data_IF_785796574302
#
_entry.id   IF_785796574302
#
_cell.length_a   1.000
_cell.length_b   1.000
_cell.length_c   1.000
_cell.angle_alpha   90.00
_cell.angle_beta   90.00
_cell.angle_gamma   90.00
#
_symmetry.space_group_name_H-M   'P 1'
#
loop_
_entity.id
_entity.type
_entity.pdbx_description
1 polymer ?
#
# COMPACT_ATOMS: atom_id res chain seq x y z
N UNK A 1 -0.86 -14.76 23.55
CA UNK A 1 -1.42 -13.94 22.83
C UNK A 1 -2.80 -14.00 21.97
N UNK A 2 -3.18 -15.06 21.23
CA UNK A 2 -3.65 -15.62 20.17
C UNK A 2 -5.36 -14.48 20.48
N UNK A 3 -5.44 -14.38 21.59
CA UNK A 3 -6.76 -13.40 21.89
C UNK A 3 -6.88 -12.19 20.87
N UNK A 4 -8.29 -12.33 20.34
CA UNK A 4 -8.40 -11.45 19.15
C UNK A 4 -7.31 -11.69 17.92
N UNK A 5 -6.63 -12.22 17.43
CA UNK A 5 -5.95 -12.33 16.49
C UNK A 5 -7.03 -13.79 15.37
N UNK A 6 -7.51 -12.70 14.53
CA UNK A 6 -8.64 -13.70 13.51
C UNK A 6 -7.65 -14.30 12.39
N UNK A 7 -8.31 -15.29 12.18
CA UNK A 7 -7.85 -16.64 11.38
C UNK A 7 -6.51 -16.89 11.99
N UNK A 8 -6.06 -16.86 13.36
CA UNK A 8 -5.02 -17.87 14.08
C UNK A 8 -5.32 -18.22 15.36
N UNK A 9 -4.64 -19.61 15.63
CA UNK A 9 -4.76 -19.89 16.79
C UNK A 9 -3.78 -20.39 17.44
N UNK A 10 -3.09 -20.63 18.77
CA UNK A 10 -2.26 -20.81 18.81
C UNK A 10 -1.64 -22.88 18.72
N UNK A 11 -0.77 -22.91 18.22
CA UNK A 11 -0.44 -24.36 17.83
C UNK A 11 -0.24 -25.20 19.10
N UNK A 12 0.44 -26.58 18.60
CA UNK A 12 0.81 -27.58 19.84
C UNK A 12 2.39 -26.94 20.14
N UNK A 13 3.05 -26.39 18.99
CA UNK A 13 4.42 -25.76 18.82
C UNK A 13 4.71 -24.49 19.47
N UNK A 14 3.54 -23.91 20.00
CA UNK A 14 3.31 -22.21 19.67
C UNK A 14 3.52 -21.65 19.00
N UNK A 15 3.43 -21.92 17.62
CA UNK A 15 3.28 -21.23 16.67
C UNK A 15 2.36 -20.80 16.16
N UNK A 16 1.42 -19.77 15.36
CA UNK A 16 0.32 -19.67 14.56
C UNK A 16 -0.16 -20.77 13.47
N UNK A 17 -1.16 -21.25 14.17
CA UNK A 17 -1.70 -22.13 13.23
C UNK A 17 -3.06 -21.82 12.47
N UNK A 18 -3.27 -21.78 11.15
CA UNK A 18 -4.53 -21.33 10.32
C UNK A 18 -5.90 -21.34 11.10
N UNK A 19 -6.95 -20.89 11.04
CA UNK A 19 -8.57 -21.31 11.56
C UNK A 19 -9.22 -21.41 10.49
N UNK A 20 -9.29 -22.23 9.28
CA UNK A 20 -10.04 -21.67 7.96
C UNK A 20 -11.12 -20.88 8.06
N UNK A 21 -12.08 -21.41 8.90
CA UNK A 21 -13.56 -20.45 8.90
C UNK A 21 -12.99 -18.87 9.19
N UNK A 22 -12.28 -18.87 9.88
CA UNK A 22 -11.71 -17.46 10.27
C UNK A 22 -11.19 -16.91 9.34
N UNK A 23 -9.78 -17.54 8.59
CA UNK A 23 -9.14 -17.17 7.24
C UNK A 23 -9.70 -17.00 5.90
N UNK A 24 -10.86 -17.32 6.14
CA UNK A 24 -11.89 -17.01 4.85
C UNK A 24 -12.18 -15.48 5.22
N UNK A 25 -12.78 -14.76 6.37
CA UNK A 25 -12.83 -14.30 6.38
C UNK A 25 -11.78 -12.76 6.26
N UNK A 26 -10.82 -13.20 6.58
CA UNK A 26 -9.80 -12.34 6.46
C UNK A 26 -9.19 -12.26 4.92
N UNK A 27 -9.15 -13.21 4.00
CA UNK A 27 -8.93 -13.37 2.46
C UNK A 27 -10.35 -12.46 2.13
N UNK A 28 -11.34 -12.20 3.01
CA UNK A 28 -12.56 -11.84 2.08
C UNK A 28 -12.27 -10.14 2.00
N UNK A 29 -11.66 -9.87 3.39
CA UNK A 29 -11.16 -8.28 3.91
C UNK A 29 -10.24 -8.20 2.86
N UNK A 30 -8.77 -9.01 2.48
CA UNK A 30 -7.93 -8.16 1.39
C UNK A 30 -8.63 -8.51 -0.14
N UNK A 31 -9.88 -9.48 -0.27
CA UNK A 31 -9.94 -8.97 -1.69
C UNK A 31 -11.01 -8.20 -1.84
N UNK A 32 -12.14 -7.26 -0.73
CA UNK A 32 -12.86 -6.78 -0.75
C UNK A 32 -12.15 -5.14 -1.16
N UNK A 33 -10.69 -5.10 -0.14
CA UNK A 33 -9.90 -3.62 -0.22
C UNK A 33 -8.88 -3.97 -1.67
N UNK A 34 -8.82 -4.76 -2.05
CA UNK A 34 -8.12 -4.64 -3.90
C UNK A 34 -9.23 -4.28 -4.40
N UNK A 35 -10.45 -4.81 -4.38
CA UNK A 35 -11.76 -4.59 -5.06
C UNK A 35 -12.43 -3.08 -4.69
N UNK A 36 -11.38 -1.99 -4.22
CA UNK A 36 -11.36 -1.02 -4.15
C UNK A 36 -12.35 -0.32 -3.38
N UNK A 37 -12.87 -1.25 -1.89
CA UNK A 37 -13.21 -0.74 -0.93
C UNK A 37 -12.66 0.29 -0.02
N UNK A 38 -12.92 1.13 1.13
CA UNK A 38 -12.87 1.53 2.37
C UNK A 38 -12.53 0.63 2.80
N UNK A 39 -11.65 0.84 4.20
CA UNK A 39 -11.81 0.07 5.66
C UNK A 39 -13.44 0.42 6.28
N UNK A 40 -13.91 1.70 6.41
CA UNK A 40 -15.17 1.91 6.88
C UNK A 40 -15.98 1.10 6.19
N UNK A 41 -16.08 0.99 4.57
CA UNK A 41 -17.21 0.30 4.10
C UNK A 41 -17.21 -1.15 4.08
N UNK A 42 -15.71 -2.00 4.14
CA UNK A 42 -15.58 -3.46 4.72
C UNK A 42 -15.99 -3.44 5.71
N UNK A 43 -15.65 -2.62 6.81
CA UNK A 43 -16.28 -2.99 8.26
C UNK A 43 -17.71 -2.67 8.09
N UNK A 44 -18.75 -1.72 7.22
CA UNK A 44 -19.68 -2.29 6.95
C UNK A 44 -20.42 -3.13 6.60
N UNK A 45 -20.10 -3.58 5.37
CA UNK A 45 -20.36 -5.38 4.54
C UNK A 45 -20.03 -5.97 5.84
N UNK A 46 -19.45 -6.07 6.30
CA UNK A 46 -18.86 -7.39 7.18
C UNK A 46 -20.17 -7.49 8.80
N UNK A 47 -20.26 -6.13 9.04
CA UNK A 47 -21.35 -5.61 9.91
C UNK A 47 -22.84 -6.52 9.65
N UNK A 48 -23.23 -6.11 8.39
CA UNK A 48 -24.43 -6.02 7.71
C UNK A 48 -24.48 -7.43 7.65
N UNK A 49 -23.71 -8.47 7.12
CA UNK A 49 -23.69 -9.53 6.71
C UNK A 49 -23.34 -10.71 8.58
N UNK A 50 -23.22 -9.57 8.96
CA UNK A 50 -23.57 -10.51 10.71
C UNK A 50 -22.02 -11.69 10.74
N UNK A 51 -21.63 -11.03 10.29
CA UNK A 51 -19.68 -11.56 10.56
C UNK A 51 -19.28 -11.06 12.17
N UNK A 52 -19.24 -12.09 13.37
CA UNK A 52 -18.49 -11.49 14.09
C UNK A 52 -16.87 -10.90 14.60
N UNK A 53 -16.67 -9.67 15.01
CA UNK A 53 -15.40 -9.09 15.05
C UNK A 53 -14.16 -9.78 15.28
N UNK A 54 -12.98 -10.86 15.43
CA UNK A 54 -12.13 -11.21 16.37
C UNK A 54 -12.22 -10.76 18.00
N UNK A 55 -13.02 -9.97 18.30
CA UNK A 55 -13.54 -10.17 19.90
C UNK A 55 -14.63 -10.68 19.96
N UNK A 56 -15.21 -10.97 19.41
CA UNK A 56 -16.81 -11.47 19.38
C UNK A 56 -17.82 -10.32 19.25
N UNK A 57 -17.72 -9.14 19.05
CA UNK A 57 -18.22 -8.22 18.83
C UNK A 57 -19.08 -8.15 17.85
N UNK A 58 -20.62 -7.36 17.27
CA UNK A 58 -21.51 -7.44 16.27
C UNK A 58 -20.72 -6.22 15.13
N UNK A 59 -20.55 -5.53 15.74
CA UNK A 59 -19.93 -4.15 14.94
C UNK A 59 -18.69 -4.12 14.49
N UNK A 60 -18.55 -3.89 13.37
CA UNK A 60 -17.06 -4.01 12.70
C UNK A 60 -16.61 -2.49 13.00
N UNK A 61 -15.28 -2.09 13.12
CA UNK A 61 -14.41 -0.78 13.48
C UNK A 61 -13.36 -0.59 12.27
N UNK A 62 -13.46 0.48 11.75
CA UNK A 62 -12.75 1.06 10.38
C UNK A 62 -11.18 0.47 10.90
N UNK A 63 -10.49 0.69 12.01
CA UNK A 63 -9.46 0.49 12.78
C UNK A 63 -9.46 -1.09 12.88
N UNK A 64 -10.28 -1.90 13.12
CA UNK A 64 -10.02 -3.37 13.30
C UNK A 64 -9.60 -4.08 11.87
N UNK A 65 -10.50 -3.03 10.42
CA UNK A 65 -9.84 -3.84 9.32
C UNK A 65 -8.61 -3.14 8.75
N UNK A 66 -7.94 -2.15 9.31
CA UNK A 66 -6.94 -1.60 8.86
C UNK A 66 -6.00 -2.00 9.89
N UNK A 67 -5.84 -2.56 11.02
CA UNK A 67 -5.06 -3.57 11.88
C UNK A 67 -4.91 -4.18 11.10
N UNK A 68 -5.83 -5.63 10.44
CA UNK A 68 -5.58 -6.50 9.60
C UNK A 68 -5.04 -6.34 8.64
N UNK A 69 -5.40 -5.21 7.68
CA UNK A 69 -4.87 -4.86 6.17
C UNK A 69 -3.39 -4.83 6.40
N UNK A 70 -2.94 -4.15 7.38
CA UNK A 70 -1.56 -3.73 7.98
C UNK A 70 -0.67 -4.82 8.53
N UNK A 71 -0.85 -6.01 9.44
CA UNK A 71 -0.45 -6.60 10.28
C UNK A 71 -0.01 -7.73 9.11
N UNK A 72 1.50 -8.12 9.05
CA UNK A 72 2.46 -8.73 8.49
C UNK A 72 2.54 -10.10 8.56
N UNK A 73 2.42 -10.61 9.66
CA UNK A 73 1.64 -11.86 10.61
C UNK A 73 0.88 -12.41 9.54
N UNK A 74 -0.08 -12.23 8.94
CA UNK A 74 -0.79 -12.40 7.52
C UNK A 74 -0.42 -13.71 6.46
N UNK A 75 0.78 -12.37 5.83
CA UNK A 75 1.79 -13.22 5.35
C UNK A 75 2.38 -14.05 5.48
N UNK A 76 2.52 -14.19 6.89
CA UNK A 76 3.32 -15.35 7.43
C UNK A 76 4.75 -15.21 8.03
N UNK A 77 5.05 -13.43 8.08
CA UNK A 77 6.10 -13.04 9.24
C UNK A 77 5.51 -12.47 9.75
N UNK A 78 6.74 -11.99 11.17
CA UNK A 78 6.83 -11.72 12.59
C UNK A 78 7.59 -10.57 12.59
N UNK A 79 7.03 -9.15 12.98
CA UNK A 79 7.78 -8.38 13.89
C UNK A 79 7.55 -8.59 14.98
N UNK A 80 8.71 -8.67 15.71
CA UNK A 80 9.36 -8.97 17.14
C UNK A 80 9.42 -7.46 17.80
N UNK A 81 9.13 -7.25 19.37
CA UNK A 81 9.52 -6.18 19.37
C UNK A 81 8.78 -4.82 19.30
N UNK A 82 7.71 -4.80 18.62
CA UNK A 82 6.63 -3.68 18.51
C UNK A 82 6.59 -2.58 19.29
N UNK A 83 6.92 -3.14 20.92
CA UNK A 83 6.78 -2.87 22.43
C UNK A 83 7.20 -2.95 22.96
N UNK A 84 7.99 -2.10 24.06
CA UNK A 84 8.61 -2.66 25.31
C UNK A 84 8.15 -1.90 26.37
N UNK A 85 8.79 -2.43 27.71
CA UNK A 85 7.78 -2.11 29.19
C UNK A 85 9.18 -0.97 28.85
N UNK A 86 8.93 0.05 29.53
CA UNK A 86 9.44 1.56 29.92
C UNK A 86 9.75 1.55 31.37
N UNK A 87 9.40 0.69 31.84
CA UNK A 87 9.70 1.31 33.55
C UNK A 87 8.77 -0.65 33.89
N UNK A 88 9.67 -0.81 34.89
CA UNK A 88 9.47 -2.71 35.18
C UNK A 88 8.14 -2.11 36.42
N UNK A 89 8.27 -1.21 37.42
CA UNK A 89 7.35 -0.76 37.92
C UNK A 89 6.43 -0.61 37.47
N UNK A 90 5.88 0.77 36.91
CA UNK A 90 4.44 0.77 36.27
C UNK A 90 4.05 0.13 35.40
N UNK A 91 5.00 -1.04 34.38
CA UNK A 91 4.55 -2.12 33.74
C UNK A 91 4.38 -0.97 32.22
N UNK A 92 4.46 -0.10 32.35
CA UNK A 92 4.54 0.74 31.04
C UNK A 92 4.57 0.60 29.93
N UNK A 93 3.88 -0.02 28.73
CA UNK A 93 4.28 -0.38 27.56
C UNK A 93 4.45 0.78 26.54
N UNK A 94 5.83 1.25 25.68
CA UNK A 94 5.64 1.64 24.63
C UNK A 94 6.04 1.58 23.46
N UNK A 95 5.56 2.01 22.36
CA UNK A 95 5.76 1.62 20.87
C UNK A 95 7.45 2.03 20.96
N UNK A 96 7.76 0.82 20.05
CA UNK A 96 9.32 0.78 20.19
C UNK A 96 9.43 1.57 18.88
N UNK A 97 10.44 2.40 18.99
CA UNK A 97 10.48 3.90 17.95
C UNK A 97 12.28 3.60 17.44
N UNK A 98 12.80 2.42 17.88
CA UNK A 98 14.06 2.36 17.83
C UNK A 98 14.99 2.32 18.75
N UNK A 99 14.52 2.74 20.15
CA UNK A 99 15.22 2.32 21.55
C UNK A 99 15.25 1.16 22.00
N UNK A 100 14.56 0.06 21.29
CA UNK A 100 15.30 -1.28 21.31
C UNK A 100 15.22 -2.09 20.31
N UNK A 101 16.52 -2.96 19.76
CA UNK A 101 16.11 -3.69 18.87
C UNK A 101 14.68 -4.52 18.02
N UNK A 102 14.56 -4.39 17.18
CA UNK A 102 13.47 -5.26 16.53
C UNK A 102 14.10 -5.96 15.11
N UNK A 103 13.47 -7.20 15.48
CA UNK A 103 13.92 -8.64 14.72
C UNK A 103 12.90 -8.51 13.70
N UNK A 104 12.94 -8.46 12.70
CA UNK A 104 11.89 -9.28 11.90
C UNK A 104 11.88 -10.56 11.30
N UNK A 105 11.30 -11.39 11.04
CA UNK A 105 11.49 -12.68 10.47
C UNK A 105 10.78 -12.93 9.63
N UNK A 106 11.02 -13.40 8.46
CA UNK A 106 9.97 -14.27 7.37
C UNK A 106 9.81 -15.47 7.04
N UNK A 107 8.98 -15.83 6.60
CA UNK A 107 8.40 -17.30 7.01
C UNK A 107 8.25 -17.59 8.47
N UNK A 108 7.94 -17.35 9.26
CA UNK A 108 7.85 -17.67 10.98
C UNK A 108 6.46 -18.30 11.10
N UNK A 109 5.50 -18.29 10.32
CA UNK A 109 4.37 -18.77 10.46
C UNK A 109 3.59 -19.51 8.88
N UNK A 110 2.80 -19.99 8.75
CA UNK A 110 2.26 -20.57 7.48
C UNK A 110 1.44 -18.70 7.10
N UNK A 111 1.58 -18.03 6.16
CA UNK A 111 0.80 -17.04 5.89
C UNK A 111 -1.40 -17.34 5.35
N UNK A 112 -2.04 -16.92 5.97
CA UNK A 112 -3.32 -16.36 5.40
C UNK A 112 -3.74 -15.74 4.13
N UNK A 113 -2.93 -14.95 3.60
CA UNK A 113 -2.75 -14.77 2.38
C UNK A 113 -1.17 -14.47 1.76
N UNK A 114 -0.81 -14.88 0.42
CA UNK A 114 0.44 -14.83 -0.09
C UNK A 114 0.92 -13.26 -0.18
N UNK A 115 2.45 -12.91 -0.02
CA UNK A 115 3.35 -11.79 0.16
C UNK A 115 2.85 -11.32 -0.89
N UNK A 116 2.52 -11.30 -1.98
CA UNK A 116 2.74 -10.63 -3.06
C UNK A 116 0.83 -10.01 -2.73
N UNK A 117 0.24 -10.45 -2.47
CA UNK A 117 -1.45 -9.85 -2.07
C UNK A 117 -0.95 -8.83 -1.12
N UNK A 118 -0.28 -9.40 0.48
CA UNK A 118 -0.07 -7.97 1.45
C UNK A 118 0.36 -7.17 0.45
N UNK A 119 1.12 -7.22 -0.20
CA UNK A 119 2.37 -6.19 -0.66
C UNK A 119 1.72 -5.36 -1.92
N UNK A 120 0.61 -6.22 -2.50
CA UNK A 120 -0.22 -4.98 -3.40
C UNK A 120 -1.01 -4.34 -2.53
N UNK A 121 -1.54 -4.71 -1.19
CA UNK A 121 -2.53 -4.06 -0.27
C UNK A 121 -1.56 -2.88 0.66
N UNK A 122 -0.34 -3.10 1.15
CA UNK A 122 0.18 -1.91 1.19
C UNK A 122 0.94 -0.92 0.58
N UNK A 123 0.83 -0.97 -1.07
CA UNK A 123 0.30 -0.39 -1.78
C UNK A 123 -0.36 0.61 -1.89
N UNK A 124 -1.20 -0.14 -2.00
CA UNK A 124 -2.74 0.74 -2.49
C UNK A 124 -2.91 1.79 -0.79
N UNK A 125 -2.54 1.27 0.40
CA UNK A 125 -2.94 1.61 1.18
C UNK A 125 -1.68 3.27 1.52
N UNK A 126 -0.83 2.94 0.97
CA UNK A 126 0.43 3.82 0.72
C UNK A 126 -0.43 4.98 -0.43
N UNK A 127 -0.39 4.29 -1.27
CA UNK A 127 -1.11 5.25 -2.92
C UNK A 127 -2.36 6.36 -2.01
N UNK A 128 -3.33 5.29 -1.41
CA UNK A 128 -4.39 6.23 -1.10
C UNK A 128 -4.65 7.56 -0.19
N UNK A 129 -3.23 7.03 0.87
CA UNK A 129 -3.03 8.25 2.14
C UNK A 129 -2.30 9.22 0.92
N UNK A 130 -1.34 9.12 0.21
CA UNK A 130 -0.37 9.95 -0.72
C UNK A 130 -1.14 11.15 -1.09
N UNK A 131 -2.45 10.99 -1.15
CA UNK A 131 -3.44 11.58 -2.35
C UNK A 131 -4.00 12.33 -1.68
N UNK A 132 -3.71 12.49 -0.27
CA UNK A 132 -3.96 13.43 0.63
C UNK A 132 -5.74 13.59 0.40
N UNK A 133 -6.72 13.09 0.21
CA UNK A 133 -7.67 13.62 0.03
C UNK A 133 -9.03 12.52 0.76
N UNK A 134 -9.66 12.45 0.87
CA UNK A 134 -11.30 11.47 1.14
C UNK A 134 -11.57 10.70 0.50
N UNK A 135 -10.91 9.74 0.41
CA UNK A 135 -11.51 8.53 -0.60
C UNK A 135 -13.12 8.15 -0.07
N UNK A 136 -13.77 7.62 -1.44
CA UNK A 136 -15.02 7.63 -1.23
C UNK A 136 -14.96 5.87 -2.01
N UNK A 137 -16.11 5.35 -1.24
CA UNK A 137 -15.48 3.94 -2.09
C UNK A 137 -17.27 3.75 -2.94
N UNK A 138 -17.93 4.56 -2.44
CA UNK A 138 -19.45 4.22 -3.57
C UNK A 138 -19.50 4.46 -5.05
N UNK A 139 -18.02 5.23 -5.52
CA UNK A 139 -17.86 4.77 -7.19
C UNK A 139 -16.39 4.02 -7.03
N UNK A 140 -16.27 3.26 -8.39
CA UNK A 140 -14.75 2.33 -8.30
C UNK A 140 -13.86 3.61 -9.40
N UNK A 141 -14.69 4.68 -9.73
CA UNK A 141 -13.63 5.93 -10.18
C UNK A 141 -12.99 6.57 -8.76
N UNK A 142 -13.06 6.62 -7.58
CA UNK A 142 -12.81 7.49 -6.82
C UNK A 142 -11.17 7.08 -6.68
N UNK A 143 -10.83 8.32 -6.16
CA UNK A 143 -9.23 8.40 -6.43
C UNK A 143 -8.41 8.01 -7.39
N UNK A 144 -8.78 8.13 -8.47
CA UNK A 144 -8.43 6.95 -9.73
C UNK A 144 -8.51 8.09 -10.95
N UNK A 145 -9.00 8.82 -10.67
CA UNK A 145 -9.61 10.48 -11.83
C UNK A 145 -8.59 11.43 -11.38
N UNK A 146 -7.58 11.92 -12.13
CA UNK A 146 -7.06 12.96 -11.70
C UNK A 146 -6.93 14.07 -12.72
N UNK A 147 -7.26 15.43 -12.65
CA UNK A 147 -6.88 16.09 -13.35
C UNK A 147 -5.85 16.19 -14.12
N UNK A 148 -5.45 16.75 -15.30
CA UNK A 148 -4.24 17.04 -15.73
C UNK A 148 -3.48 18.63 -15.89
N UNK A 149 -4.78 19.45 -15.25
CA UNK A 149 -4.13 20.46 -15.23
C UNK A 149 -3.71 20.91 -13.92
N UNK A 150 -4.44 20.59 -12.59
CA UNK A 150 -3.69 20.75 -11.35
C UNK A 150 -3.53 19.75 -10.15
N UNK A 151 -3.74 18.25 -10.80
CA UNK A 151 -3.04 16.84 -10.42
C UNK A 151 -4.00 16.62 -9.31
N UNK A 152 -5.10 17.50 -9.12
CA UNK A 152 -6.37 16.83 -8.18
C UNK A 152 -6.86 15.85 -8.27
N UNK A 153 -7.76 15.27 -7.77
CA UNK A 153 -8.85 14.57 -7.79
C UNK A 153 -10.32 14.90 -8.42
N UNK A 154 -10.85 14.23 -9.86
CA UNK A 154 -12.15 14.12 -9.52
C UNK A 154 -12.91 13.58 -8.76
N UNK A 155 -13.76 14.32 -8.05
CA UNK A 155 -15.66 13.92 -7.38
C UNK A 155 -16.48 13.54 -7.86
N UNK A 156 -17.34 12.80 -7.48
CA UNK A 156 -18.59 12.38 -8.07
C UNK A 156 -19.29 14.03 -7.41
N UNK A 157 -20.19 14.47 -8.29
CA UNK A 157 -21.31 15.42 -8.44
C UNK A 157 -22.60 15.38 -9.02
N UNK A 158 -23.44 15.89 -8.33
CA UNK A 158 -25.08 15.81 -9.07
C UNK A 158 -25.52 16.70 -9.68
N UNK A 159 -25.34 16.98 -10.95
CA UNK A 159 -25.55 18.48 -11.97
C UNK A 159 -27.32 18.04 -11.57
N UNK A 160 -27.99 19.22 -11.77
CA UNK A 160 -29.53 19.49 -11.88
C UNK A 160 -30.25 18.32 -11.00
N UNK A 161 -29.69 18.75 -9.52
CA UNK A 161 -30.23 18.16 -8.57
C UNK A 161 -31.66 18.10 -8.32
N UNK A 162 -32.41 19.43 -8.62
CA UNK A 162 -33.89 19.40 -8.65
C UNK A 162 -35.04 19.22 -10.04
N UNK A 163 -34.06 18.67 -10.78
CA UNK A 163 -35.30 19.01 -12.28
C UNK A 163 -35.58 17.18 -12.67
N UNK A 164 -35.84 17.41 -13.90
CA UNK A 164 -35.77 15.78 -14.67
C UNK A 164 -34.31 15.49 -15.48
N UNK A 165 -33.57 16.31 -15.43
CA UNK A 165 -32.43 16.82 -16.40
C UNK A 165 -31.00 15.87 -15.15
N UNK A 166 -31.16 15.85 -13.53
CA UNK A 166 -30.64 15.12 -12.85
C UNK A 166 -29.55 14.34 -12.92
N UNK A 167 -28.72 14.30 -13.04
CA UNK A 167 -27.24 12.91 -13.28
C UNK A 167 -26.05 13.41 -12.81
N UNK A 168 -25.45 12.14 -12.39
CA UNK A 168 -24.23 12.05 -12.24
C UNK A 168 -23.01 12.16 -13.12
N UNK A 169 -22.28 13.14 -12.63
CA UNK A 169 -20.95 13.48 -13.06
C UNK A 169 -19.46 13.45 -12.18
N UNK A 170 -18.91 13.50 -13.04
CA UNK A 170 -17.08 13.09 -12.78
C UNK A 170 -16.48 14.52 -12.94
N UNK A 171 -15.82 15.46 -12.21
CA UNK A 171 -15.48 16.81 -12.33
C UNK A 171 -14.25 17.21 -11.48
N UNK A 172 -13.07 17.71 -11.64
CA UNK A 172 -12.45 18.12 -10.97
C UNK A 172 -12.82 19.19 -9.50
N UNK A 173 -12.67 18.29 -8.43
CA UNK A 173 -12.57 18.65 -7.00
C UNK A 173 -12.50 20.82 -7.08
N UNK A 174 -11.20 20.91 -7.78
CA UNK A 174 -10.73 22.32 -7.09
C UNK A 174 -11.36 23.05 -8.47
N UNK A 175 -12.45 22.95 -9.39
CA UNK A 175 -12.83 23.53 -10.47
C UNK A 175 -13.34 24.68 -10.07
N UNK A 176 -14.12 25.05 -8.62
CA UNK A 176 -14.64 26.43 -8.21
C UNK A 176 -13.54 27.33 -7.08
N UNK A 177 -11.98 27.07 -7.62
CA UNK A 177 -11.26 28.02 -6.97
C UNK A 177 -10.62 27.85 -5.56
N UNK A 178 -10.94 27.17 -4.96
CA UNK A 178 -11.04 27.08 -3.74
C UNK A 178 -9.36 26.69 -3.08
N UNK A 179 -9.22 25.87 -4.12
CA UNK A 179 -7.85 25.51 -3.92
C UNK A 179 -6.12 25.95 -5.13
N UNK A 180 -6.32 26.64 -6.11
CA UNK A 180 -5.48 27.17 -6.95
C UNK A 180 -5.63 28.73 -6.28
N UNK A 181 -4.24 28.92 -6.14
CA UNK A 181 -3.38 30.19 -5.07
C UNK A 181 -3.67 31.07 -6.36
N UNK A 182 -4.62 31.05 -7.15
CA UNK A 182 -4.79 32.15 -8.37
C UNK A 182 -6.43 32.32 -8.49
N UNK A 183 -7.21 31.97 -7.86
CA UNK A 183 -8.58 31.94 -7.49
C UNK A 183 -9.29 31.39 -8.73
N UNK A 184 -8.68 31.16 -10.23
CA UNK A 184 -9.45 30.52 -10.97
C UNK A 184 -9.32 29.01 -10.81
N UNK A 185 -10.63 28.63 -10.84
CA UNK A 185 -10.95 27.07 -11.15
C UNK A 185 -9.84 26.26 -12.55
N UNK A 186 -9.90 25.14 -11.97
CA UNK A 186 -9.95 24.12 -13.09
C UNK A 186 -10.91 24.42 -14.22
N UNK A 187 -10.40 24.55 -15.88
CA UNK A 187 -10.89 24.37 -16.64
C UNK A 187 -11.06 23.00 -17.39
N UNK A 188 -10.36 21.66 -16.69
CA UNK A 188 -11.12 20.66 -17.37
C UNK A 188 -12.30 20.30 -17.15
N UNK A 189 -12.70 18.86 -18.34
CA UNK A 189 -14.20 18.83 -18.45
C UNK A 189 -14.76 17.86 -17.31
N UNK A 190 -16.12 18.08 -17.44
CA UNK A 190 -16.79 16.93 -16.74
C UNK A 190 -16.75 15.84 -17.85
N UNK A 191 -17.03 14.65 -16.69
CA UNK A 191 -17.46 13.22 -17.23
C UNK A 191 -18.34 12.52 -16.67
N UNK A 192 -19.21 11.61 -17.41
CA UNK A 192 -20.21 11.04 -17.23
C UNK A 192 -19.58 9.53 -16.85
N UNK A 193 -20.17 8.96 -16.00
CA UNK A 193 -19.33 7.44 -15.57
C UNK A 193 -19.93 6.32 -17.23
N UNK A 194 -20.55 6.83 -17.96
CA UNK A 194 -20.69 5.87 -19.05
C UNK A 194 -19.48 6.20 -20.24
N UNK A 195 -18.96 7.65 -19.88
CA UNK A 195 -18.02 7.71 -20.63
C UNK A 195 -16.89 7.44 -20.42
N UNK A 196 -16.44 7.30 -18.87
CA UNK A 196 -15.53 7.13 -18.45
C UNK A 196 -15.32 5.38 -18.61
N UNK A 197 -16.48 4.81 -18.38
CA UNK A 197 -16.78 3.25 -18.74
C UNK A 197 -16.59 2.73 -20.38
N UNK A 198 -16.42 3.67 -21.14
CA UNK A 198 -16.27 3.59 -22.60
C UNK A 198 -14.96 3.34 -22.87
N UNK A 199 -14.40 5.10 -22.45
CA UNK A 199 -12.90 5.22 -22.43
C UNK A 199 -12.02 3.87 -22.07
N UNK A 200 -12.30 3.65 -21.16
CA UNK A 200 -11.87 2.51 -19.96
C UNK A 200 -11.92 0.82 -21.39
N UNK A 201 -12.97 0.71 -21.39
CA UNK A 201 -13.20 -0.25 -22.55
C UNK A 201 -12.40 -0.64 -23.64
N UNK A 202 -12.44 1.21 -24.56
CA UNK A 202 -11.48 1.05 -25.67
C UNK A 202 -9.77 1.32 -25.33
N UNK A 203 -9.51 2.16 -24.15
CA UNK A 203 -7.75 1.92 -24.01
C UNK A 203 -7.64 0.28 -23.61
N UNK A 204 -8.51 -0.33 -22.66
CA UNK A 204 -8.31 -1.80 -22.38
C UNK A 204 -7.93 -2.65 -23.36
N UNK A 205 -8.61 -2.77 -24.67
CA UNK A 205 -9.43 -3.37 -25.79
C UNK A 205 -7.61 -2.80 -26.55
N UNK A 206 -7.16 -1.97 -26.25
CA UNK A 206 -6.01 -1.46 -27.42
C UNK A 206 -4.67 -2.47 -26.79
N UNK A 207 -5.34 -2.60 -25.56
CA UNK A 207 -3.86 -3.73 -24.79
C UNK A 207 -4.23 -4.52 -25.01
N UNK A 208 -4.93 -5.47 -25.40
CA UNK A 208 -5.17 -6.60 -25.53
C UNK A 208 -4.75 -6.86 -26.80
N UNK A 209 -4.81 -5.96 -27.94
CA UNK A 209 -4.38 -5.95 -29.59
C UNK A 209 -3.04 -6.00 -29.40
N UNK A 210 -2.74 -5.26 -28.66
CA UNK A 210 -1.08 -5.41 -28.45
C UNK A 210 -0.09 -5.58 -27.62
N UNK A 211 -1.00 -7.20 -27.15
CA UNK A 211 -0.16 -7.88 -26.10
C UNK A 211 1.04 -8.26 -26.23
N UNK A 212 1.47 -8.47 -27.36
CA UNK A 212 2.58 -9.27 -27.22
C UNK A 212 3.51 -8.57 -26.84
N UNK A 213 4.01 -7.29 -27.27
CA UNK A 213 4.22 -5.87 -27.94
C UNK A 213 4.45 -5.78 -25.86
N UNK A 214 3.23 -4.89 -25.44
CA UNK A 214 3.19 -4.73 -23.88
C UNK A 214 3.79 -5.70 -23.05
N UNK A 215 3.78 -7.13 -23.43
CA UNK A 215 4.31 -8.20 -22.29
C UNK A 215 6.02 -8.34 -22.98
N UNK A 216 6.54 -8.39 -23.71
CA UNK A 216 8.17 -7.94 -23.78
C UNK A 216 8.36 -6.64 -23.23
N UNK A 217 7.71 -5.48 -23.99
CA UNK A 217 8.24 -4.28 -22.59
C UNK A 217 8.01 -4.17 -21.04
N UNK A 218 6.99 -4.98 -20.85
CA UNK A 218 7.35 -4.63 -19.30
C UNK A 218 8.46 -6.39 -18.94
N UNK A 219 8.35 -7.39 -19.35
CA UNK A 219 9.50 -8.34 -18.84
C UNK A 219 11.01 -7.33 -19.02
N UNK A 220 11.25 -6.48 -20.64
CA UNK A 220 12.74 -5.87 -20.48
C UNK A 220 12.42 -4.87 -19.21
N UNK A 221 11.49 -3.97 -19.18
CA UNK A 221 11.38 -3.16 -18.50
C UNK A 221 11.89 -4.16 -16.13
N UNK A 222 11.28 -5.09 -16.05
CA UNK A 222 10.97 -5.51 -14.84
C UNK A 222 12.74 -6.36 -14.97
N UNK A 223 13.44 -6.69 -15.96
CA UNK A 223 14.96 -7.19 -15.67
C UNK A 223 16.05 -6.10 -15.43
N UNK A 224 15.59 -4.86 -16.45
CA UNK A 224 16.40 -3.59 -16.24
C UNK A 224 16.48 -2.58 -15.14
N UNK A 225 14.88 -2.41 -15.42
CA UNK A 225 14.98 -1.00 -14.24
C UNK A 225 14.81 -1.23 -12.62
N UNK A 226 13.76 -2.14 -12.68
CA UNK A 226 13.71 -2.95 -11.39
C UNK A 226 14.22 -3.99 -10.48
N UNK A 227 15.24 -4.16 -11.24
CA UNK A 227 16.34 -5.11 -10.22
C UNK A 227 17.25 -4.96 -9.32
N UNK A 228 16.78 -5.49 -8.09
CA UNK A 228 16.93 -5.30 -6.95
C UNK A 228 18.44 -5.96 -6.64
N UNK A 229 19.29 -6.71 -7.39
CA UNK A 229 20.29 -7.43 -6.60
C UNK A 229 21.61 -6.37 -6.31
N UNK A 230 22.10 -5.06 -6.49
CA UNK A 230 22.89 -4.57 -6.19
C UNK A 230 22.07 -3.74 -5.02
N UNK A 231 20.98 -3.46 -4.90
CA UNK A 231 20.42 -2.54 -3.47
C UNK A 231 20.43 -3.85 -2.38
N UNK A 232 19.67 -5.29 -2.63
CA UNK A 232 20.16 -6.02 -1.74
C UNK A 232 21.33 -6.22 -1.11
N UNK A 233 22.48 -6.33 -2.39
CA UNK A 233 24.18 -6.27 -1.49
C UNK A 233 24.29 -5.64 -0.72
N UNK A 234 23.98 -4.28 -1.57
CA UNK A 234 23.83 -2.93 -0.38
C UNK A 234 23.32 -2.46 0.79
N UNK A 235 22.09 -3.14 1.23
CA UNK A 235 21.58 -3.36 2.23
C UNK A 235 21.88 -4.17 3.00
N UNK A 236 23.03 -5.84 2.74
CA UNK A 236 23.66 -6.50 3.29
C UNK A 236 25.02 -6.05 4.12
N UNK A 237 25.66 -5.40 2.96
CA UNK A 237 26.21 -4.40 3.88
C UNK A 237 27.00 -3.73 4.65
N UNK A 238 24.83 -2.71 4.90
CA UNK A 238 24.68 -1.86 5.84
C UNK A 238 24.29 -2.52 6.58
N UNK A 239 24.03 -3.49 6.93
CA UNK A 239 23.22 -4.39 8.00
C UNK A 239 24.42 -5.08 8.75
N UNK A 240 25.15 -5.54 8.32
CA UNK A 240 26.50 -5.70 8.52
C UNK A 240 27.27 -4.78 9.54
N UNK A 241 27.49 -3.83 8.88
CA UNK A 241 28.08 -2.24 9.40
C UNK A 241 27.64 -1.87 10.98
N UNK A 242 26.16 -1.91 10.55
CA UNK A 242 25.43 -1.56 11.48
C UNK A 242 25.24 -2.66 12.98
N UNK A 243 25.41 -4.09 12.57
CA UNK A 243 25.78 -5.09 13.89
C UNK A 243 27.50 -4.92 14.38
N UNK A 244 28.27 -4.77 13.72
CA UNK A 244 29.99 -4.33 13.78
C UNK A 244 29.36 -3.26 14.69
N UNK A 245 28.44 -1.57 14.79
CA UNK A 245 28.67 -0.76 15.32
C UNK A 245 28.20 -0.74 16.70
N UNK A 246 26.99 -1.56 16.41
CA UNK A 246 26.49 -2.01 17.65
C UNK A 246 26.92 -3.05 18.70
N UNK A 247 28.12 -3.31 18.16
CA UNK A 247 28.89 -4.09 18.93
C UNK A 247 30.17 -3.42 19.83
N UNK A 248 30.59 -2.61 19.02
CA UNK A 248 30.94 -1.80 19.20
C UNK A 248 30.57 -0.19 20.40
N UNK A 249 29.34 -0.23 20.29
CA UNK A 249 29.15 0.46 21.67
C UNK A 249 28.70 -0.32 22.36
N UNK A 250 28.22 -1.37 22.30
CA UNK A 250 28.44 -2.53 23.39
C UNK A 250 29.37 -2.85 24.22
N UNK A 251 30.50 -2.30 23.81
CA UNK A 251 32.05 -2.61 24.02
C UNK A 251 32.63 -1.55 24.65
N UNK A 252 31.77 -0.14 24.20
CA UNK A 252 32.54 1.18 24.89
C UNK A 252 31.47 1.60 26.36
N UNK A 253 30.26 0.48 26.09
CA UNK A 253 29.26 0.74 27.85
C UNK A 253 30.02 -0.35 28.40
N UNK A 254 30.66 -1.41 28.13
CA UNK A 254 31.04 -2.31 28.90
C UNK A 254 32.53 -1.68 30.03
N UNK A 255 33.21 -1.17 28.90
CA UNK A 255 34.51 -1.31 29.13
C UNK A 255 34.60 0.49 30.30
N UNK A 256 33.15 1.19 30.05
CA UNK A 256 33.12 2.32 31.03
C UNK A 256 32.39 1.51 32.50
N UNK A 257 31.73 0.53 32.56
CA UNK A 257 31.00 -0.13 33.40
C UNK A 257 32.60 -0.64 34.52
N UNK A 258 33.61 -1.23 33.66
CA UNK A 258 34.62 -1.92 34.75
C UNK A 258 35.76 -0.88 34.83
N UNK A 259 35.90 -0.19 34.03
CA UNK A 259 37.00 0.76 34.19
C UNK A 259 37.12 2.17 34.35
N UNK A 260 37.33 2.91 35.54
CA UNK A 260 37.09 4.88 35.48
C UNK A 260 38.12 5.47 34.22
N UNK A 261 36.66 5.77 33.45
CA UNK A 261 37.25 6.70 31.97
C UNK A 261 37.03 8.02 32.51
N UNK A 262 37.52 8.70 32.18
CA UNK A 262 36.95 10.39 32.10
C UNK A 262 35.82 10.26 30.93
N UNK A 263 34.76 11.01 31.67
CA UNK A 263 33.43 11.18 31.59
C UNK A 263 33.15 11.93 30.16
N UNK A 264 33.93 12.67 29.91
CA UNK A 264 34.04 13.49 28.43
C UNK A 264 34.75 12.45 27.31
N UNK A 265 35.57 11.53 27.68
CA UNK A 265 36.48 11.10 26.37
C UNK A 265 35.41 10.00 26.11
N UNK A 266 34.55 9.54 27.73
CA UNK A 266 33.54 8.23 27.18
C UNK A 266 32.33 8.71 26.47
N UNK A 267 31.93 9.97 26.91
CA UNK A 267 30.48 11.05 26.49
C UNK A 267 30.88 11.17 24.30
N UNK A 268 31.88 11.71 24.05
CA UNK A 268 32.76 11.80 22.94
C UNK A 268 32.71 10.11 22.09
N UNK A 269 33.36 9.09 22.37
CA UNK A 269 33.16 7.99 21.92
C UNK A 269 32.03 7.32 21.60
N UNK A 270 31.16 7.44 22.99
CA UNK A 270 29.40 7.06 22.52
C UNK A 270 28.78 7.99 21.26
N UNK A 271 28.79 9.37 21.49
CA UNK A 271 28.50 10.11 20.71
C UNK A 271 28.95 9.91 18.99
N UNK A 272 29.89 9.71 19.04
CA UNK A 272 30.91 9.56 17.85
C UNK A 272 30.16 8.18 16.81
N UNK A 273 29.59 6.71 17.87
CA UNK A 273 29.40 5.74 17.49
C UNK A 273 28.01 5.77 16.89
N UNK A 274 27.36 6.35 17.93
CA UNK A 274 25.84 6.71 17.98
C UNK A 274 25.15 7.27 16.96
N UNK A 275 26.17 8.08 16.41
CA UNK A 275 26.07 9.05 15.27
C UNK A 275 26.69 8.34 13.94
N UNK A 276 27.01 7.35 14.16
CA UNK A 276 27.54 6.52 12.84
C UNK A 276 26.57 5.26 12.84
N UNK A 277 25.70 4.84 13.98
CA UNK A 277 24.66 4.07 13.75
C UNK A 277 24.00 4.93 13.69
N UNK A 278 23.39 5.75 13.55
CA UNK A 278 22.26 6.36 12.84
C UNK A 278 22.44 6.81 11.22
N UNK A 279 23.67 6.76 11.04
CA UNK A 279 23.91 7.25 9.36
C UNK A 279 24.07 6.28 8.89
N UNK A 280 24.12 5.06 9.57
CA UNK A 280 24.43 3.67 8.75
C UNK A 280 22.88 3.07 8.72
N UNK A 281 21.91 3.27 9.45
CA UNK A 281 20.78 2.91 9.67
C UNK A 281 19.68 3.16 8.90
N UNK A 282 19.78 4.70 8.96
CA UNK A 282 19.46 5.62 7.83
C UNK A 282 19.16 5.26 6.34
N UNK A 283 20.43 5.09 6.12
CA UNK A 283 21.01 4.33 4.84
C UNK A 283 20.32 3.18 4.15
N UNK A 284 20.57 2.02 5.51
CA UNK A 284 20.02 0.93 5.41
C UNK A 284 18.55 1.02 5.32
N UNK A 285 17.45 1.49 5.87
CA UNK A 285 16.09 2.18 6.24
C UNK A 285 15.56 2.57 4.52
N UNK A 286 16.40 3.27 3.95
CA UNK A 286 16.14 4.01 2.60
C UNK A 286 16.65 3.12 1.32
N UNK A 287 17.74 1.89 1.61
CA UNK A 287 17.53 0.91 0.65
C UNK A 287 16.94 0.02 0.72
N UNK A 288 16.44 -0.73 2.05
CA UNK A 288 15.36 -1.50 1.99
C UNK A 288 14.03 -0.98 1.57
N UNK A 289 13.63 0.51 1.85
CA UNK A 289 12.46 0.77 1.39
C UNK A 289 12.41 1.25 -0.39
N UNK A 290 13.49 1.22 -1.07
CA UNK A 290 13.35 1.16 -2.07
C UNK A 290 13.38 -0.03 -3.06
N UNK A 291 14.21 -0.80 -2.30
CA UNK A 291 13.86 -2.83 -2.89
C UNK A 291 12.26 -2.72 -2.41
N UNK A 292 11.32 -2.82 -1.44
CA UNK A 292 10.33 -2.83 -1.41
C UNK A 292 9.74 -2.19 -2.57
N UNK A 293 9.77 -1.22 -2.84
CA UNK A 293 9.05 0.01 -3.67
C UNK A 293 9.35 -0.72 -5.31
N UNK A 294 9.91 -1.37 -5.15
CA UNK A 294 10.67 -1.87 -6.91
C UNK A 294 9.95 -3.63 -6.57
N UNK A 295 9.96 -4.34 -5.80
CA UNK A 295 9.40 -5.63 -5.58
C UNK A 295 8.03 -5.16 -5.64
N UNK A 296 7.28 -4.22 -5.41
CA UNK A 296 6.35 -4.16 -4.98
C UNK A 296 5.56 -3.93 -6.52
N UNK A 297 6.34 -3.20 -7.60
CA UNK A 297 6.12 -2.48 -8.78
C UNK A 297 6.10 -3.43 -9.46
N UNK A 298 7.03 -4.70 -9.52
CA UNK A 298 7.21 -5.84 -10.13
C UNK A 298 5.65 -6.52 -9.98
N UNK A 299 5.27 -6.63 -8.65
CA UNK A 299 4.48 -7.92 -8.14
C UNK A 299 3.10 -7.03 -9.24
N UNK A 300 3.31 -5.62 -8.86
CA UNK A 300 2.16 -4.86 -10.08
C UNK A 300 1.94 -4.96 -11.52
N UNK A 301 2.90 -5.15 -12.26
CA UNK A 301 3.30 -5.55 -13.46
C UNK A 301 2.63 -6.85 -14.04
N UNK A 302 3.34 -7.67 -12.77
CA UNK A 302 2.91 -9.32 -12.97
C UNK A 302 1.38 -9.46 -13.15
N UNK A 303 1.10 -8.66 -12.13
CA UNK A 303 -0.97 -9.02 -11.89
C UNK A 303 -1.44 -8.12 -12.73
N UNK A 304 -0.35 -6.73 -13.28
CA UNK A 304 -1.40 -6.49 -14.69
C UNK A 304 -1.76 -7.23 -16.12
N UNK A 305 -0.27 -8.03 -16.19
CA UNK A 305 -0.17 -8.89 -17.64
C UNK A 305 -0.39 -10.34 -17.45
N UNK A 306 -0.99 -11.03 -15.84
CA UNK A 306 -1.82 -11.88 -15.32
C UNK A 306 -3.44 -11.59 -16.10
N UNK A 307 -4.08 -10.10 -15.49
CA UNK A 307 -5.00 -9.96 -16.04
C UNK A 307 -5.34 -9.91 -17.74
N UNK A 308 -4.15 -9.08 -18.50
CA UNK A 308 -4.71 -9.03 -19.92
C UNK A 308 -4.40 -10.58 -20.33
N UNK A 309 -3.63 -11.25 -19.76
CA UNK A 309 -3.52 -12.76 -19.94
C UNK A 309 -4.48 -13.74 -20.56
N UNK A 310 -5.38 -13.66 -19.13
CA UNK A 310 -6.91 -13.73 -18.96
C UNK A 310 -7.76 -13.57 -19.78
N UNK A 311 -7.76 -12.12 -20.82
CA UNK A 311 -8.65 -11.99 -21.65
C UNK A 311 -8.14 -12.46 -23.38
N UNK A 312 -9.44 -13.49 -23.42
CA UNK A 312 -9.17 -14.09 -25.06
C UNK A 312 -9.51 -13.18 -25.76
N UNK A 313 -10.46 -12.02 -25.33
CA UNK A 313 -11.17 -11.98 -26.21
C UNK A 313 -11.40 -10.37 -26.14
N UNK A 314 -11.87 -9.18 -26.72
CA UNK A 314 -11.98 -7.71 -26.39
C UNK A 314 -13.32 -7.85 -25.57
N UNK A 315 -12.96 -7.01 -24.31
CA UNK A 315 -13.96 -7.02 -23.68
C UNK A 315 -14.92 -6.08 -24.02
N UNK A 316 -16.35 -6.43 -24.16
CA UNK A 316 -17.54 -5.39 -24.37
C UNK A 316 -18.18 -4.61 -23.29
N UNK A 317 -18.09 -4.83 -21.83
CA UNK A 317 -18.43 -4.60 -20.79
C UNK A 317 -17.70 -3.85 -19.86
N UNK A 318 -18.01 -2.75 -18.69
CA UNK A 318 -17.33 -2.57 -17.36
C UNK A 318 -17.16 -3.16 -16.56
N UNK A 319 -16.04 -3.90 -16.12
CA UNK A 319 -15.87 -4.74 -14.97
C UNK A 319 -15.69 -4.22 -14.09
N UNK A 320 -15.86 -4.07 -12.43
CA UNK A 320 -15.57 -2.92 -11.67
C UNK A 320 -13.72 -3.70 -10.78
N UNK A 321 -13.45 -4.56 -11.03
CA UNK A 321 -12.65 -5.62 -10.33
C UNK A 321 -12.08 -5.94 -11.46
N UNK A 322 -11.74 -5.89 -12.89
CA UNK A 322 -11.41 -5.74 -13.94
C UNK A 322 -10.10 -4.08 -13.88
N UNK A 323 -11.32 -3.18 -13.65
CA UNK A 323 -10.87 -1.67 -13.88
C UNK A 323 -9.75 -1.45 -12.48
N UNK A 324 -10.54 -1.85 -11.21
CA UNK A 324 -9.50 -1.81 -10.15
C UNK A 324 -8.10 -2.82 -10.03
N UNK A 325 -8.33 -4.05 -10.99
CA UNK A 325 -7.27 -4.54 -11.02
C UNK A 325 -5.67 -4.21 -11.65
N UNK A 326 -6.68 -3.81 -13.14
CA UNK A 326 -5.31 -3.00 -13.89
C UNK A 326 -5.32 -1.49 -14.11
N UNK A 327 -6.37 -0.88 -13.27
CA UNK A 327 -6.19 0.88 -13.51
C UNK A 327 -5.25 1.22 -12.42
N UNK A 328 -3.96 2.22 -12.67
CA UNK A 328 -3.32 2.92 -11.84
C UNK A 328 -4.20 4.65 -11.48
N UNK A 329 -4.02 4.94 -12.65
CA UNK A 329 -4.89 6.15 -12.71
C UNK A 329 -5.17 6.72 -14.39
N UNK A 330 -6.72 7.42 -14.12
CA UNK A 330 -6.53 8.08 -15.74
C UNK A 330 -6.78 9.85 -15.39
N UNK A 331 -5.67 10.51 -16.00
CA UNK A 331 -5.60 12.03 -16.47
C UNK A 331 -6.54 12.20 -17.26
N UNK A 332 -7.20 13.33 -17.08
CA UNK A 332 -7.69 14.11 -17.96
C UNK A 332 -7.38 15.34 -17.73
N UNK A 333 -7.24 15.59 -19.27
CA UNK A 333 -6.67 16.93 -19.62
C UNK A 333 -7.79 17.80 -20.11
N UNK A 334 -8.54 17.03 -21.59
CA UNK A 334 -9.91 17.13 -22.34
C UNK A 334 -10.36 16.12 -22.07
N UNK A 335 -11.31 15.91 -23.45
CA UNK A 335 -12.36 15.14 -23.95
C UNK A 335 -11.58 14.33 -25.05
N UNK A 336 -10.65 14.77 -25.68
CA UNK A 336 -10.00 14.69 -27.08
C UNK A 336 -8.58 14.09 -26.34
N UNK A 337 -8.00 14.57 -25.23
CA UNK A 337 -6.81 14.14 -24.54
C UNK A 337 -7.16 13.68 -23.27
N UNK A 338 -7.53 12.03 -23.39
CA UNK A 338 -7.09 11.16 -21.86
C UNK A 338 -5.91 10.31 -21.86
N UNK A 339 -4.68 10.35 -20.64
CA UNK A 339 -4.17 9.45 -20.52
C UNK A 339 -4.31 8.56 -19.12
N UNK A 340 -4.65 7.21 -19.73
CA UNK A 340 -4.95 6.18 -19.05
C UNK A 340 -3.71 5.71 -18.30
N UNK A 341 -3.03 5.31 -17.55
CA UNK A 341 -2.30 4.86 -16.51
C UNK A 341 -2.49 3.45 -16.21
N UNK A 342 -1.84 2.24 -16.33
CA UNK A 342 -1.93 1.12 -16.27
C UNK A 342 -0.95 0.75 -15.26
N UNK A 343 -1.46 -0.07 -14.16
CA UNK A 343 -0.19 -0.52 -13.43
C UNK A 343 1.05 -1.18 -13.19
N UNK A 344 0.75 -1.64 -14.97
CA UNK A 344 2.15 -2.20 -15.71
C UNK A 344 2.85 -0.88 -16.39
N UNK A 345 2.91 0.24 -15.58
CA UNK A 345 3.39 1.33 -15.81
C UNK A 345 2.76 1.64 -17.85
N UNK A 346 1.78 1.15 -17.58
CA UNK A 346 1.59 1.48 -19.52
C UNK A 346 0.81 2.87 -19.31
N UNK A 347 1.08 4.03 -20.27
CA UNK A 347 0.19 4.73 -20.91
C UNK A 347 -0.23 4.64 -21.79
N UNK A 348 -1.81 4.66 -22.21
CA UNK A 348 -2.65 4.62 -23.14
C UNK A 348 -3.14 6.37 -23.58
N UNK A 349 -2.88 6.83 -24.37
CA UNK A 349 -3.95 8.19 -24.98
C UNK A 349 -4.85 7.55 -25.33
N UNK A 350 -6.43 8.13 -24.85
CA UNK A 350 -7.40 8.23 -25.60
C UNK A 350 -8.23 9.71 -25.42
N UNK A 351 -9.26 9.69 -26.18
CA UNK A 351 -10.17 10.32 -26.88
C UNK A 351 -11.65 9.75 -26.55
N UNK A 352 -12.37 10.39 -25.99
CA UNK A 352 -14.12 10.56 -25.86
C UNK A 352 -14.35 11.34 -26.53
N UNK A 353 -14.78 10.60 -28.05
CA UNK A 353 -15.53 11.79 -29.04
C UNK A 353 -16.61 11.41 -29.08
#
# INVERSE_FOLDING_TARGET
PYKNFLGYRRGKDGKPQIVESEAKIVRKIYRLFLEGLTPTHIARTLTEEGIPTPGGKVIWQNSTVESILTNEKYKGDALLQKKYTVDFLSKKQKINEGEVPQYYVEGSHEGIVTAEVFDLVQYELHRRKSLNTSYCSKSPFSSRLICGECGGTYGAKIWDSNNKYRREIYQCNHRHGRHSGDGLGCKTPHLTADEIKGAFIGAFNSCIKNRREIINNCITAISEILDTSKLEKQASNLSEECAVVTELIRKCVDENAHISVDPKVYAEKYEQLADRYAKTKDKLDKTETEIANRNSRKNMIAAFLDELEKQEHLITDFDTGLWNAVIESMMIYSKEHIVFKFKGGIEIKWSIV
#
